data_IF_248531228534
#
_entry.id   IF_248531228534
#
_cell.length_a   1.000
_cell.length_b   1.000
_cell.length_c   1.000
_cell.angle_alpha   90.00
_cell.angle_beta   90.00
_cell.angle_gamma   90.00
#
_symmetry.space_group_name_H-M   'P 1'
#
loop_
_entity.id
_entity.type
_entity.pdbx_description
1 polymer ?
#
# COMPACT_ATOMS: atom_id res chain seq x y z
N UNK A 1 -2.07 -7.96 23.52
CA UNK A 1 -2.76 -8.71 23.40
C UNK A 1 -4.18 -8.15 23.08
N UNK A 2 -4.84 -7.28 23.00
CA UNK A 2 -5.98 -6.41 22.10
C UNK A 2 -5.03 -5.35 21.05
N UNK A 3 -4.85 -5.61 19.89
CA UNK A 3 -4.21 -4.64 18.91
C UNK A 3 -5.22 -4.87 18.03
N UNK A 4 -5.51 -3.39 17.56
CA UNK A 4 -6.17 -3.65 16.37
C UNK A 4 -6.32 -4.53 15.47
N UNK A 5 -5.23 -5.09 15.35
CA UNK A 5 -5.03 -5.90 13.95
C UNK A 5 -4.72 -7.23 14.56
N UNK A 6 -5.25 -7.87 15.42
CA UNK A 6 -4.88 -8.91 16.19
C UNK A 6 -5.90 -10.07 15.99
N UNK A 7 -5.75 -11.22 16.17
CA UNK A 7 -6.56 -12.28 15.75
C UNK A 7 -7.77 -11.97 17.36
N UNK A 8 -7.02 -11.77 18.27
CA UNK A 8 -7.82 -11.92 19.46
C UNK A 8 -8.65 -10.55 19.63
N UNK A 9 -8.49 -9.59 19.16
CA UNK A 9 -9.50 -8.54 19.15
C UNK A 9 -10.74 -9.08 18.00
N UNK A 10 -10.24 -9.53 16.73
CA UNK A 10 -11.53 -10.57 15.87
C UNK A 10 -12.16 -11.46 16.47
N UNK A 11 -11.24 -12.17 17.45
CA UNK A 11 -12.39 -13.13 18.05
C UNK A 11 -13.41 -12.56 18.77
N UNK A 12 -12.98 -11.42 20.00
CA UNK A 12 -13.42 -11.12 20.35
C UNK A 12 -14.83 -10.13 20.48
N UNK A 13 -14.08 -9.20 19.14
CA UNK A 13 -15.62 -8.53 18.29
C UNK A 13 -16.26 -9.79 17.59
N UNK A 14 -15.93 -10.51 17.01
CA UNK A 14 -17.13 -11.86 16.60
C UNK A 14 -17.72 -12.13 17.47
N UNK A 15 -17.60 -12.90 18.96
CA UNK A 15 -18.09 -13.18 19.99
C UNK A 15 -19.32 -12.20 20.24
N UNK A 16 -18.67 -11.15 20.62
CA UNK A 16 -19.80 -9.88 20.99
C UNK A 16 -20.69 -9.95 19.67
N UNK A 17 -20.48 -9.63 18.56
CA UNK A 17 -21.50 -9.68 17.49
C UNK A 17 -22.58 -10.67 17.63
N UNK A 18 -22.14 -11.98 17.76
CA UNK A 18 -22.94 -13.45 17.65
C UNK A 18 -23.55 -13.30 19.30
N UNK A 19 -23.08 -12.56 20.47
CA UNK A 19 -23.79 -12.83 21.21
C UNK A 19 -24.95 -11.56 20.89
N UNK A 20 -25.21 -10.66 20.36
CA UNK A 20 -25.80 -9.66 20.68
C UNK A 20 -26.82 -9.77 19.43
N UNK A 21 -26.51 -10.79 18.52
CA UNK A 21 -27.38 -11.74 17.56
C UNK A 21 -28.54 -12.67 18.37
N UNK A 22 -27.67 -13.53 18.99
CA UNK A 22 -28.59 -14.28 19.98
C UNK A 22 -29.49 -13.28 21.03
N UNK A 23 -29.10 -12.33 21.82
CA UNK A 23 -29.61 -11.55 22.81
C UNK A 23 -31.09 -11.03 21.91
N UNK A 24 -30.80 -10.14 20.63
CA UNK A 24 -31.36 -9.62 20.05
C UNK A 24 -32.73 -10.52 19.71
N UNK A 25 -32.54 -11.88 19.45
CA UNK A 25 -33.63 -12.88 19.24
C UNK A 25 -34.59 -13.47 20.10
N UNK A 26 -33.61 -13.35 21.43
CA UNK A 26 -34.55 -13.40 22.73
C UNK A 26 -35.05 -12.70 23.20
N UNK A 27 -34.38 -10.93 23.26
CA UNK A 27 -35.51 -10.48 23.69
C UNK A 27 -36.64 -9.69 22.43
N UNK A 28 -36.49 -10.18 21.39
CA UNK A 28 -37.85 -9.97 20.11
C UNK A 28 -39.02 -11.07 20.50
N UNK A 29 -38.49 -11.93 20.98
CA UNK A 29 -39.51 -12.99 21.97
C UNK A 29 -40.22 -12.57 23.00
N UNK A 30 -39.13 -11.69 24.03
CA UNK A 30 -39.71 -11.99 25.35
C UNK A 30 -40.15 -10.51 25.72
N UNK A 31 -39.94 -8.93 25.20
CA UNK A 31 -39.99 -8.16 25.29
C UNK A 31 -41.51 -8.18 26.10
N UNK A 32 -41.92 -7.20 27.16
CA UNK A 32 -43.34 -6.65 27.48
C UNK A 32 -43.34 -5.52 28.35
N UNK A 33 -43.74 -4.64 27.96
CA UNK A 33 -44.23 -3.29 28.51
C UNK A 33 -43.15 -2.40 27.70
N UNK A 34 -42.94 -1.29 27.88
CA UNK A 34 -42.49 0.19 27.02
C UNK A 34 -40.71 0.10 27.30
N UNK A 35 -40.23 0.33 28.14
CA UNK A 35 -39.33 -0.20 28.45
C UNK A 35 -38.60 -1.28 28.14
N UNK A 36 -39.08 -2.81 28.30
CA UNK A 36 -38.77 -3.93 27.11
C UNK A 36 -38.52 -3.83 25.81
N UNK A 37 -39.61 -2.71 24.86
CA UNK A 37 -39.53 -2.67 23.70
C UNK A 37 -38.50 -1.77 23.31
N UNK A 38 -38.10 -0.97 24.12
CA UNK A 38 -37.39 -0.01 23.65
C UNK A 38 -35.93 -0.37 24.04
N UNK A 39 -35.42 -1.14 24.94
CA UNK A 39 -34.15 -2.13 25.23
C UNK A 39 -33.85 -2.84 23.99
N UNK A 40 -35.28 -3.57 23.34
CA UNK A 40 -34.51 -4.38 22.28
C UNK A 40 -34.69 -3.88 20.87
N UNK A 41 -35.29 -2.85 20.85
CA UNK A 41 -34.91 -1.91 19.87
C UNK A 41 -33.68 -1.59 20.09
N UNK A 42 -33.25 -0.64 21.20
CA UNK A 42 -31.14 -0.85 20.93
C UNK A 42 -30.42 -1.89 20.96
N UNK A 43 -30.76 -2.80 20.97
CA UNK A 43 -30.14 -4.13 21.01
C UNK A 43 -30.18 -4.70 19.33
N UNK A 44 -31.12 -4.63 18.63
CA UNK A 44 -31.52 -4.62 18.01
C UNK A 44 -30.20 -3.83 16.78
N UNK A 45 -30.56 -2.16 17.19
CA UNK A 45 -29.99 -1.50 16.41
C UNK A 45 -28.14 -1.58 16.86
N UNK A 46 -27.80 -2.64 17.79
CA UNK A 46 -26.31 -2.61 18.00
C UNK A 46 -25.56 -3.63 16.99
N UNK A 47 -26.90 -4.51 16.79
CA UNK A 47 -25.99 -5.46 16.00
C UNK A 47 -25.54 -4.89 14.82
N UNK A 48 -26.09 -4.41 13.81
CA UNK A 48 -25.38 -4.12 12.24
C UNK A 48 -24.32 -3.46 12.80
N UNK A 49 -23.74 -2.29 14.12
CA UNK A 49 -22.73 -1.52 14.22
C UNK A 49 -21.80 -2.85 14.49
N UNK A 50 -22.00 -4.01 15.57
CA UNK A 50 -21.11 -4.92 16.61
C UNK A 50 -20.33 -5.59 14.62
N UNK A 51 -21.79 -5.77 13.78
CA UNK A 51 -21.13 -6.75 12.66
C UNK A 51 -19.73 -5.80 12.00
N UNK A 52 -20.44 -4.18 11.81
CA UNK A 52 -19.39 -3.57 11.31
C UNK A 52 -18.11 -3.29 11.81
N UNK A 53 -18.18 -3.38 12.68
CA UNK A 53 -17.10 -3.10 13.93
C UNK A 53 -16.11 -4.45 13.83
N UNK A 54 -17.01 -5.82 13.48
CA UNK A 54 -16.01 -7.46 13.20
C UNK A 54 -15.55 -7.38 11.57
N UNK A 55 -16.49 -7.06 11.10
CA UNK A 55 -15.37 -6.62 9.38
C UNK A 55 -14.72 -5.64 9.37
N UNK A 56 -14.36 -4.49 10.16
CA UNK A 56 -13.40 -3.94 10.45
C UNK A 56 -12.14 -4.45 10.91
N UNK A 57 -12.12 -4.92 11.74
CA UNK A 57 -11.32 -5.96 12.69
C UNK A 57 -10.57 -7.07 11.64
N UNK A 58 -12.04 -7.45 10.68
CA UNK A 58 -11.39 -8.88 9.89
C UNK A 58 -10.45 -8.26 8.81
N UNK A 59 -11.21 -7.15 8.25
CA UNK A 59 -9.96 -6.15 7.01
C UNK A 59 -8.44 -5.82 7.96
N UNK A 60 -8.54 -4.85 8.98
CA UNK A 60 -7.60 -4.83 9.29
C UNK A 60 -6.26 -5.49 9.88
N UNK A 61 -6.90 -6.98 10.46
CA UNK A 61 -6.06 -7.84 10.41
C UNK A 61 -5.37 -8.77 9.36
N UNK A 62 -6.27 -8.50 8.45
CA UNK A 62 -5.52 -8.91 7.20
C UNK A 62 -4.65 -8.29 6.14
N UNK A 63 -5.17 -6.91 6.52
CA UNK A 63 -3.89 -5.93 5.84
C UNK A 63 -3.57 -5.10 7.01
N UNK A 64 -3.17 -4.95 7.93
CA UNK A 64 -2.64 -3.78 8.82
C UNK A 64 -2.85 -3.00 8.96
N UNK A 65 -3.69 -2.07 8.13
CA UNK A 65 -4.10 -0.56 8.37
C UNK A 65 -3.89 0.37 9.29
N UNK A 66 -4.18 -0.63 10.46
CA UNK A 66 -3.93 0.38 11.79
C UNK A 66 -3.58 -0.73 12.82
N UNK A 67 -2.07 -0.88 12.78
CA UNK A 67 -1.69 -1.94 13.47
C UNK A 67 -1.97 -1.61 15.10
N UNK A 68 -1.86 -0.33 15.42
CA UNK A 68 -2.37 0.12 16.95
C UNK A 68 -3.61 0.72 17.00
N UNK A 69 -4.16 0.86 18.55
CA UNK A 69 -5.11 2.21 18.67
C UNK A 69 -4.99 3.12 18.20
N UNK A 70 -3.74 3.95 18.27
CA UNK A 70 -3.07 5.33 17.87
C UNK A 70 -3.33 5.05 16.39
N UNK A 71 -3.15 4.30 15.69
CA UNK A 71 -3.69 4.48 14.31
C UNK A 71 -4.78 4.51 13.90
N UNK A 72 -5.53 3.66 14.62
CA UNK A 72 -6.95 3.53 14.87
C UNK A 72 -7.98 5.26 14.85
N UNK A 73 -7.02 5.87 16.28
CA UNK A 73 -7.29 7.46 15.90
C UNK A 73 -6.87 8.36 15.17
N UNK A 74 -5.91 8.18 14.78
CA UNK A 74 -5.30 8.90 13.19
C UNK A 74 -6.49 8.70 12.04
N UNK A 75 -6.82 7.70 12.03
CA UNK A 75 -8.35 7.43 10.80
C UNK A 75 -9.67 7.98 11.01
N UNK A 76 -9.42 7.99 12.65
CA UNK A 76 -11.01 9.12 13.21
C UNK A 76 -10.45 10.22 13.22
N UNK A 77 -9.35 10.64 12.26
CA UNK A 77 -9.27 12.21 12.37
C UNK A 77 -8.49 13.15 13.68
N UNK A 78 -7.93 12.06 14.61
CA UNK A 78 -7.43 12.78 15.94
C UNK A 78 -5.84 13.37 15.17
N UNK A 79 -5.63 14.31 15.44
CA UNK A 79 -4.26 14.81 14.98
C UNK A 79 -3.49 15.08 16.48
N UNK A 80 -2.25 14.48 16.09
CA UNK A 80 -1.23 14.47 17.19
C UNK A 80 -0.15 15.78 16.78
N UNK A 81 -0.39 17.20 17.45
CA UNK A 81 0.29 18.06 17.38
C UNK A 81 1.54 17.39 17.93
N UNK A 82 2.65 17.36 17.18
CA UNK A 82 4.09 17.10 17.36
C UNK A 82 5.30 17.70 16.66
N UNK A 83 6.43 18.54 17.10
CA UNK A 83 7.44 18.75 16.92
C UNK A 83 7.90 17.87 15.70
N UNK A 84 7.99 17.87 14.63
CA UNK A 84 8.87 16.60 13.47
C UNK A 84 10.38 17.86 13.15
N UNK A 85 11.24 16.92 13.72
CA UNK A 85 12.75 17.58 13.56
C UNK A 85 13.25 16.48 12.63
N UNK A 86 12.77 17.13 11.41
CA UNK A 86 13.36 16.43 10.42
C UNK A 86 14.65 17.33 9.83
N UNK A 87 15.90 15.90 9.93
CA UNK A 87 16.96 16.95 9.15
C UNK A 87 16.48 16.41 7.38
N UNK A 88 16.56 17.67 7.18
CA UNK A 88 16.13 17.49 5.74
C UNK A 88 17.66 16.64 4.68
N UNK A 89 17.12 15.95 4.21
CA UNK A 89 18.18 15.17 3.55
C UNK A 89 18.44 15.79 2.42
N UNK A 90 19.99 15.87 2.55
CA UNK A 90 20.95 16.83 1.54
C UNK A 90 20.81 16.28 0.38
N UNK A 91 20.50 16.71 -0.88
CA UNK A 91 20.65 16.36 -2.31
C UNK A 91 21.85 16.83 -2.52
N UNK A 92 23.05 15.54 -2.79
CA UNK A 92 24.59 15.76 -2.73
C UNK A 92 24.45 16.55 -4.50
N UNK A 93 25.87 17.34 -4.12
CA UNK A 93 26.19 17.82 -5.61
C UNK A 93 26.71 16.87 -6.01
N UNK A 94 26.69 16.92 -7.88
CA UNK A 94 27.11 16.33 -8.86
C UNK A 94 28.71 17.06 -9.22
N UNK A 95 29.61 16.13 -7.99
CA UNK A 95 31.64 16.85 -8.57
C UNK A 95 31.74 16.49 -10.01
N UNK A 96 31.10 15.54 -10.89
CA UNK A 96 31.58 15.47 -12.13
C UNK A 96 32.01 14.04 -12.79
N UNK A 97 32.10 12.95 -11.92
CA UNK A 97 32.62 12.03 -11.86
C UNK A 97 31.56 10.62 -10.83
N UNK A 98 31.22 9.83 -11.62
CA UNK A 98 30.82 8.65 -10.89
C UNK A 98 32.03 7.80 -10.34
N UNK A 99 31.34 7.17 -8.86
CA UNK A 99 32.43 6.26 -8.15
C UNK A 99 31.54 4.81 -7.97
N UNK A 100 32.56 4.01 -8.38
CA UNK A 100 32.53 2.25 -8.00
C UNK A 100 31.49 2.38 -6.93
N UNK A 101 30.65 1.82 -6.70
CA UNK A 101 29.81 1.28 -5.45
C UNK A 101 30.54 -0.26 -5.07
N UNK A 102 31.51 0.53 -3.96
CA UNK A 102 32.13 -0.58 -3.15
C UNK A 102 31.41 -1.46 -2.29
N UNK A 103 31.35 -2.89 -2.14
CA UNK A 103 30.46 -3.56 -1.44
C UNK A 103 31.45 -3.82 0.00
N UNK A 104 30.41 -3.35 1.01
CA UNK A 104 31.33 -3.37 2.21
C UNK A 104 31.92 -4.48 2.95
N UNK A 105 32.92 -4.44 3.83
CA UNK A 105 33.44 -5.90 4.41
C UNK A 105 32.95 -5.51 5.74
N UNK A 106 33.18 -7.17 5.89
CA UNK A 106 33.04 -7.37 7.49
C UNK A 106 32.04 -8.43 7.98
N UNK A 107 31.89 -9.19 8.78
CA UNK A 107 31.28 -10.40 9.36
C UNK A 107 29.60 -10.44 9.46
N UNK A 108 29.55 -8.65 10.01
CA UNK A 108 28.00 -7.66 10.23
C UNK A 108 27.59 -7.89 8.50
N UNK A 109 28.23 -7.86 7.74
CA UNK A 109 27.03 -7.72 6.16
C UNK A 109 27.44 -9.05 5.38
N UNK A 110 27.40 -10.07 6.56
CA UNK A 110 27.00 -11.57 5.87
C UNK A 110 25.64 -12.12 6.41
N UNK A 111 24.95 -12.72 5.51
CA UNK A 111 23.29 -12.60 6.31
C UNK A 111 23.42 -14.22 6.25
N UNK A 112 22.38 -15.22 6.15
CA UNK A 112 21.81 -16.30 6.01
C UNK A 112 20.86 -16.25 5.50
N UNK A 113 20.78 -16.50 4.31
CA UNK A 113 18.92 -16.32 3.40
C UNK A 113 18.28 -17.92 3.89
N UNK A 114 17.21 -17.48 3.78
CA UNK A 114 16.13 -19.22 3.86
C UNK A 114 14.97 -18.42 2.46
N UNK A 115 14.99 -19.58 1.91
CA UNK A 115 14.08 -19.94 0.26
C UNK A 115 12.35 -19.46 1.41
N UNK A 116 11.70 -18.07 0.95
CA UNK A 116 10.61 -18.11 1.84
C UNK A 116 9.71 -19.42 0.83
N UNK A 117 8.85 -19.96 1.78
CA UNK A 117 8.01 -20.98 0.76
C UNK A 117 6.13 -20.36 0.87
N UNK A 118 6.24 -19.15 0.88
CA UNK A 118 5.02 -18.41 0.87
C UNK A 118 5.11 -17.59 -0.74
N UNK A 119 6.22 -17.21 -1.13
CA UNK A 119 6.52 -16.06 -2.48
C UNK A 119 7.99 -16.68 -3.33
N UNK A 120 8.80 -17.68 -2.87
CA UNK A 120 9.80 -18.27 -3.28
C UNK A 120 10.95 -16.91 -3.27
N UNK A 121 10.77 -15.94 -2.57
CA UNK A 121 11.96 -15.52 -2.75
C UNK A 121 12.92 -15.43 -1.35
N UNK A 122 14.49 -15.16 -1.45
CA UNK A 122 15.63 -15.54 -0.71
C UNK A 122 14.76 -14.42 0.83
N UNK A 123 14.69 -15.26 2.01
CA UNK A 123 14.37 -13.94 2.99
C UNK A 123 15.62 -14.34 4.08
N UNK A 124 16.08 -12.65 4.91
CA UNK A 124 16.78 -12.83 5.99
C UNK A 124 15.88 -11.91 6.95
N UNK A 125 16.34 -11.84 8.09
CA UNK A 125 15.96 -11.27 9.45
C UNK A 125 17.33 -9.78 9.00
N UNK A 126 17.68 -9.04 9.02
CA UNK A 126 18.98 -8.58 9.17
C UNK A 126 18.74 -7.43 10.33
N UNK A 127 19.93 -6.89 11.01
CA UNK A 127 20.46 -6.16 11.94
C UNK A 127 21.38 -5.07 11.03
N UNK A 128 20.86 -3.66 10.42
CA UNK A 128 21.47 -3.22 10.26
C UNK A 128 22.89 -2.22 10.37
N UNK A 129 23.98 -2.32 10.24
CA UNK A 129 25.04 -2.03 10.80
C UNK A 129 25.05 -0.08 11.07
N UNK A 130 24.94 0.47 10.47
CA UNK A 130 24.31 2.15 9.90
C UNK A 130 23.50 2.20 10.55
N UNK A 131 21.86 1.66 10.65
CA UNK A 131 20.68 2.29 10.95
C UNK A 131 20.58 2.08 12.58
N UNK A 132 20.98 0.39 13.04
CA UNK A 132 20.82 -0.24 14.21
C UNK A 132 19.02 -1.11 13.80
N UNK A 133 18.38 -0.51 12.54
CA UNK A 133 17.15 -0.98 12.19
C UNK A 133 17.50 -2.69 12.24
N UNK A 134 16.21 -3.43 13.04
CA UNK A 134 16.14 -4.94 12.43
C UNK A 134 15.03 -5.45 12.10
N UNK A 135 15.16 -5.75 10.73
CA UNK A 135 14.19 -6.08 9.87
C UNK A 135 14.13 -6.94 8.53
N UNK A 136 13.07 -7.80 8.30
CA UNK A 136 12.84 -8.78 7.43
C UNK A 136 13.53 -7.85 6.18
N UNK A 137 14.14 -8.62 5.37
CA UNK A 137 14.25 -8.10 3.81
C UNK A 137 14.07 -9.66 2.86
N UNK A 138 13.63 -9.52 1.87
CA UNK A 138 13.36 -10.25 0.89
C UNK A 138 14.19 -10.34 -0.34
N UNK A 139 14.76 -10.79 -0.91
CA UNK A 139 15.59 -11.04 -2.08
C UNK A 139 14.99 -11.96 -3.53
N UNK A 140 14.10 -11.73 -4.45
CA UNK A 140 14.30 -12.48 -5.83
C UNK A 140 15.43 -12.53 -6.64
N UNK A 141 16.13 -13.50 -6.72
CA UNK A 141 17.24 -13.70 -7.44
C UNK A 141 16.93 -14.58 -8.60
N UNK A 142 17.39 -14.66 -9.88
CA UNK A 142 16.82 -15.00 -11.24
C UNK A 142 17.35 -16.72 -10.90
N UNK A 143 16.61 -18.07 -11.51
CA UNK A 143 16.57 -19.79 -10.86
C UNK A 143 17.71 -19.87 -11.27
N UNK A 144 18.46 -18.99 -12.41
CA UNK A 144 20.04 -19.54 -13.02
C UNK A 144 21.16 -18.66 -12.10
N UNK A 145 20.73 -18.06 -11.69
CA UNK A 145 21.49 -17.28 -10.54
C UNK A 145 22.90 -17.49 -10.12
N UNK A 146 24.31 -17.01 -10.99
CA UNK A 146 25.59 -17.61 -10.77
C UNK A 146 26.52 -16.73 -9.98
N UNK A 147 27.24 -16.66 -9.07
CA UNK A 147 27.88 -15.82 -8.65
C UNK A 147 29.22 -15.31 -9.06
N UNK A 148 29.50 -16.36 -9.99
CA UNK A 148 30.31 -15.65 -11.39
C UNK A 148 29.50 -14.66 -12.33
N UNK A 149 28.79 -14.34 -12.36
CA UNK A 149 28.32 -13.37 -13.08
C UNK A 149 27.71 -12.00 -12.71
N UNK A 150 27.75 -11.28 -13.11
CA UNK A 150 27.05 -9.75 -12.24
C UNK A 150 25.91 -9.20 -12.85
N UNK A 151 25.26 -8.77 -11.84
CA UNK A 151 23.69 -8.30 -11.80
C UNK A 151 23.44 -7.06 -11.38
N UNK A 152 22.66 -6.86 -11.96
CA UNK A 152 21.94 -5.06 -12.02
C UNK A 152 20.73 -5.50 -10.61
N UNK A 153 20.46 -4.57 -10.31
CA UNK A 153 19.80 -4.52 -8.81
C UNK A 153 18.58 -3.48 -9.05
N UNK A 154 17.41 -3.90 -8.14
CA UNK A 154 16.21 -2.64 -8.17
C UNK A 154 16.26 -3.06 -6.52
N UNK A 155 16.12 -2.16 -5.64
CA UNK A 155 15.23 -1.99 -4.55
C UNK A 155 14.40 -1.71 -4.72
N UNK A 156 13.47 -2.36 -4.41
CA UNK A 156 11.67 -2.37 -4.81
C UNK A 156 11.15 -2.11 -3.28
N UNK A 157 10.56 -0.64 -3.59
CA UNK A 157 9.97 -0.25 -1.90
C UNK A 157 8.21 -0.95 -2.12
N UNK A 158 8.06 -1.25 -0.51
CA UNK A 158 6.59 -1.31 -0.48
C UNK A 158 5.39 0.15 -0.68
N UNK A 159 4.12 -0.19 -1.17
CA UNK A 159 2.96 0.98 -0.84
C UNK A 159 2.62 0.99 0.93
N UNK A 160 2.06 1.79 1.23
CA UNK A 160 1.54 1.72 2.77
C UNK A 160 -0.18 1.78 2.43
N UNK A 161 -1.24 0.89 3.57
CA UNK A 161 -0.60 -0.12 4.12
C UNK A 161 0.20 -1.00 3.23
N UNK A 162 0.93 -2.35 3.68
CA UNK A 162 1.33 -3.62 2.31
C UNK A 162 1.90 -4.91 3.35
N UNK A 163 2.01 -5.72 2.68
CA UNK A 163 1.91 -7.27 3.37
C UNK A 163 3.48 -6.93 2.06
N UNK A 164 4.74 -6.65 2.88
CA UNK A 164 6.14 -6.41 1.99
C UNK A 164 6.32 -7.97 1.25
N UNK A 165 6.18 -9.51 2.11
CA UNK A 165 6.10 -10.35 1.49
C UNK A 165 5.37 -11.13 0.64
N UNK A 166 4.18 -10.36 0.78
CA UNK A 166 3.65 -11.05 -0.78
C UNK A 166 3.69 -9.66 -2.13
N UNK A 167 4.95 -9.60 -1.56
CA UNK A 167 5.21 -8.28 -3.05
C UNK A 167 6.06 -9.54 -3.87
N UNK A 168 6.36 -9.98 -3.74
CA UNK A 168 7.14 -11.27 -5.23
C UNK A 168 6.05 -11.87 -5.67
N UNK A 169 5.50 -11.92 -5.21
CA UNK A 169 3.87 -13.00 -5.59
C UNK A 169 2.63 -12.37 -6.12
N UNK A 170 2.45 -10.77 -5.53
CA UNK A 170 1.76 -10.26 -6.43
C UNK A 170 2.00 -9.49 -7.60
N UNK A 171 3.30 -9.29 -7.74
CA UNK A 171 4.15 -8.79 -9.03
C UNK A 171 4.81 -9.74 -9.91
N UNK A 172 4.07 -11.31 -9.68
CA UNK A 172 4.34 -12.61 -10.31
C UNK A 172 5.82 -12.35 -10.73
N UNK A 173 6.88 -12.21 -9.46
CA UNK A 173 8.49 -12.00 -9.93
C UNK A 173 8.74 -13.61 -10.68
N UNK A 174 8.66 -14.55 -10.26
CA UNK A 174 8.98 -15.62 -11.20
C UNK A 174 8.67 -15.93 -12.43
N UNK A 175 7.60 -15.36 -12.42
CA UNK A 175 6.38 -15.57 -14.26
C UNK A 175 7.09 -14.57 -15.05
N UNK A 176 7.32 -13.10 -14.42
CA UNK A 176 7.49 -12.16 -15.47
C UNK A 176 9.00 -11.69 -15.88
N UNK A 177 10.00 -11.78 -14.71
CA UNK A 177 11.17 -11.60 -14.86
C UNK A 177 11.87 -12.44 -15.65
N UNK A 178 12.01 -13.76 -15.82
CA UNK A 178 12.73 -14.63 -16.51
C UNK A 178 12.52 -13.53 -18.09
N UNK A 179 11.39 -13.48 -18.73
CA UNK A 179 10.65 -12.82 -19.67
C UNK A 179 11.15 -11.77 -20.08
N UNK A 180 12.31 -11.11 -19.33
CA UNK A 180 12.62 -9.54 -19.20
C UNK A 180 14.01 -9.43 -19.01
N UNK A 181 14.48 -10.06 -17.78
CA UNK A 181 15.81 -9.81 -17.00
C UNK A 181 16.15 -11.27 -17.18
N UNK A 182 17.11 -11.77 -17.25
CA UNK A 182 17.95 -13.14 -16.43
C UNK A 182 19.49 -12.35 -15.86
N UNK A 183 19.66 -11.22 -15.85
CA UNK A 183 20.34 -10.17 -15.13
C UNK A 183 20.15 -8.99 -13.58
N UNK A 184 19.02 -9.55 -13.50
CA UNK A 184 18.92 -8.73 -12.63
C UNK A 184 18.47 -9.17 -11.24
N UNK A 185 18.84 -8.54 -10.06
CA UNK A 185 18.56 -9.24 -8.41
C UNK A 185 17.01 -7.84 -7.95
N UNK A 186 16.01 -8.00 -7.12
CA UNK A 186 15.27 -7.55 -6.64
C UNK A 186 15.24 -7.63 -5.28
N UNK A 187 15.41 -6.62 -4.72
CA UNK A 187 15.58 -6.55 -3.26
C UNK A 187 14.50 -5.80 -2.54
N UNK A 188 13.68 -6.20 -0.99
CA UNK A 188 12.35 -5.81 -1.27
C UNK A 188 12.24 -5.64 0.43
N UNK A 189 12.67 -4.02 0.91
CA UNK A 189 13.07 -4.42 2.28
C UNK A 189 11.50 -3.98 3.24
N UNK A 190 11.85 -4.31 3.90
CA UNK A 190 10.29 -3.87 4.93
C UNK A 190 10.33 -2.06 5.28
N UNK A 191 9.79 -1.62 5.07
CA UNK A 191 9.60 -0.12 5.60
C UNK A 191 8.09 0.29 6.76
N UNK A 192 7.56 -0.24 7.25
CA UNK A 192 7.30 -0.40 8.32
C UNK A 192 8.14 -0.62 9.52
N UNK A 193 8.83 0.42 10.26
CA UNK A 193 9.99 -0.19 11.10
C UNK A 193 9.29 -0.10 12.71
N UNK A 194 8.62 0.80 12.98
CA UNK A 194 8.10 1.12 14.31
C UNK A 194 6.49 0.68 14.21
N UNK A 195 5.55 0.90 14.57
CA UNK A 195 4.05 1.24 15.17
C UNK A 195 3.33 2.70 14.56
N UNK A 196 3.96 3.22 14.31
CA UNK A 196 3.22 4.44 13.58
C UNK A 196 3.79 4.57 12.10
N UNK A 197 2.69 4.96 11.42
CA UNK A 197 2.87 5.14 9.55
C UNK A 197 4.04 5.86 9.59
N UNK A 198 4.63 5.09 8.32
CA UNK A 198 6.00 4.78 7.69
C UNK A 198 6.50 6.29 7.32
N UNK A 199 7.67 6.52 7.47
CA UNK A 199 8.33 7.48 6.89
C UNK A 199 9.50 6.48 6.30
N UNK A 200 10.16 7.32 4.95
CA UNK A 200 11.37 6.71 4.28
C UNK A 200 12.42 7.36 4.50
N UNK A 201 12.40 8.56 5.72
CA UNK A 201 13.86 8.70 5.32
C UNK A 201 14.27 8.89 6.92
N UNK A 202 15.79 9.70 7.32
CA UNK A 202 16.14 9.41 8.60
C UNK A 202 14.68 10.56 9.34
N UNK A 203 14.76 10.67 10.66
CA UNK A 203 13.46 11.25 11.00
C UNK A 203 14.12 11.31 12.74
N UNK A 204 14.55 12.33 13.52
CA UNK A 204 15.28 12.56 14.97
C UNK A 204 14.08 11.41 15.96
N UNK A 205 14.46 10.55 16.56
CA UNK A 205 13.74 9.70 17.52
C UNK A 205 12.97 8.66 16.86
N UNK A 206 13.14 8.57 15.59
CA UNK A 206 12.53 7.27 15.15
C UNK A 206 14.00 6.21 14.81
N UNK A 207 13.29 5.14 14.37
CA UNK A 207 14.18 4.37 13.42
C UNK A 207 14.80 5.01 12.16
N UNK A 208 16.01 4.81 11.65
CA UNK A 208 16.53 5.28 10.86
C UNK A 208 15.72 4.25 9.26
N UNK A 209 15.24 5.36 8.46
CA UNK A 209 14.24 4.48 7.41
C UNK A 209 14.96 4.93 6.76
N UNK A 210 16.14 5.97 5.66
CA UNK A 210 16.25 6.53 4.94
C UNK A 210 17.66 5.58 5.18
N UNK A 211 18.37 5.41 6.10
CA UNK A 211 19.96 4.94 6.42
C UNK A 211 19.53 3.01 6.41
N UNK A 212 18.64 2.54 6.71
CA UNK A 212 17.86 1.53 6.76
C UNK A 212 17.90 0.55 5.23
N UNK A 213 17.07 1.88 4.23
CA UNK A 213 17.40 1.34 2.83
C UNK A 213 18.63 1.68 2.13
N UNK A 214 19.44 2.77 2.30
CA UNK A 214 20.46 3.09 1.04
C UNK A 214 21.60 2.61 1.54
N UNK A 215 21.87 2.47 2.99
CA UNK A 215 23.07 2.26 3.21
C UNK A 215 22.95 0.56 4.04
N UNK A 216 22.27 0.16 4.79
CA UNK A 216 21.84 -0.96 5.29
C UNK A 216 21.64 -2.23 4.14
N UNK A 217 20.54 -2.31 3.63
CA UNK A 217 20.46 -3.14 2.60
C UNK A 217 20.59 -2.58 1.10
N UNK A 218 20.88 -2.04 1.10
CA UNK A 218 22.34 -2.03 -0.31
C UNK A 218 23.57 -3.16 -0.17
N UNK A 219 24.17 -2.48 1.04
CA UNK A 219 25.30 -2.85 1.90
C UNK A 219 25.02 -4.47 2.17
N UNK A 220 24.07 -5.24 2.84
CA UNK A 220 23.41 -6.47 2.62
C UNK A 220 23.38 -6.69 1.27
N UNK A 221 22.66 -5.96 0.16
CA UNK A 221 22.90 -6.73 -1.41
C UNK A 221 24.30 -7.60 -1.93
N UNK A 222 25.03 -5.86 -1.78
CA UNK A 222 26.25 -6.24 -2.35
C UNK A 222 27.07 -6.66 -1.85
N UNK A 223 27.37 -7.14 -0.10
CA UNK A 223 27.89 -8.27 0.20
C UNK A 223 27.65 -9.59 -0.16
N UNK A 224 26.33 -10.37 -0.03
CA UNK A 224 25.81 -11.37 -0.10
C UNK A 224 25.65 -11.70 -1.74
N UNK A 225 25.87 -11.00 -3.04
CA UNK A 225 25.33 -11.14 -3.92
C UNK A 225 26.13 -10.65 -5.26
N UNK A 226 26.55 -10.95 -6.51
CA UNK A 226 27.14 -10.46 -7.25
C UNK A 226 26.50 -9.27 -8.13
N UNK A 227 26.61 -8.29 -7.78
CA UNK A 227 26.50 -6.97 -7.95
C UNK A 227 27.01 -5.87 -8.45
N UNK A 228 26.46 -5.54 -9.67
CA UNK A 228 27.03 -4.34 -10.69
C UNK A 228 27.94 -3.28 -9.40
N UNK A 229 28.86 -2.99 -9.89
CA UNK A 229 29.44 -1.32 -9.30
C UNK A 229 29.46 -0.58 -9.90
N UNK A 230 28.24 -0.40 -10.69
CA UNK A 230 28.11 0.68 -11.96
C UNK A 230 26.51 1.45 -11.46
N UNK A 231 26.16 2.27 -10.88
CA UNK A 231 25.29 3.32 -10.18
C UNK A 231 24.22 3.08 -11.50
N UNK A 232 24.42 2.74 -13.01
CA UNK A 232 23.07 3.38 -13.62
C UNK A 232 22.66 1.73 -13.96
N UNK A 233 23.53 0.67 -13.18
CA UNK A 233 22.55 -1.02 -12.98
C UNK A 233 22.11 -0.65 -11.76
N UNK A 234 21.85 0.07 -10.67
CA UNK A 234 21.22 0.32 -9.67
C UNK A 234 20.29 1.07 -9.75
N UNK A 235 18.72 0.90 -9.85
CA UNK A 235 17.57 1.27 -9.64
C UNK A 235 16.60 1.44 -8.19
N UNK A 236 16.21 2.43 -7.97
CA UNK A 236 15.33 2.27 -7.07
C UNK A 236 13.72 2.59 -7.32
N UNK A 237 12.72 1.71 -7.66
CA UNK A 237 11.63 1.46 -7.44
C UNK A 237 10.85 1.41 -6.55
N UNK A 238 9.28 1.32 -6.37
CA UNK A 238 8.20 1.14 -5.57
C UNK A 238 7.29 1.75 -5.80
N UNK A 239 5.59 1.52 -5.30
CA UNK A 239 4.52 1.28 -5.77
C UNK A 239 3.93 2.38 -4.90
N UNK A 240 2.39 3.49 -4.86
CA UNK A 240 2.51 4.43 -3.75
C UNK A 240 3.13 5.30 -3.30
N UNK A 241 3.07 4.78 -1.89
CA UNK A 241 3.93 5.12 -0.95
C UNK A 241 5.32 5.01 -0.89
N UNK A 242 5.44 3.93 -1.50
CA UNK A 242 6.96 3.56 -2.38
C UNK A 242 7.43 4.19 -3.30
N UNK A 243 6.42 4.40 -4.35
CA UNK A 243 6.71 5.28 -5.55
C UNK A 243 6.79 6.90 -5.35
N UNK A 244 6.24 7.25 -4.00
CA UNK A 244 6.62 8.87 -3.69
C UNK A 244 8.12 8.49 -2.64
N UNK A 245 8.30 7.30 -1.95
CA UNK A 245 9.95 7.28 -1.47
C UNK A 245 11.20 7.07 -2.48
N UNK A 246 10.80 6.12 -3.45
CA UNK A 246 11.64 6.12 -4.43
C UNK A 246 11.98 7.03 -5.38
N UNK A 247 11.57 8.20 -5.87
CA UNK A 247 12.18 9.10 -6.28
C UNK A 247 13.30 10.09 -5.33
N UNK A 248 12.48 10.20 -3.89
CA UNK A 248 13.37 10.80 -2.70
C UNK A 248 14.31 10.03 -2.15
N UNK A 249 14.46 9.19 -2.03
CA UNK A 249 15.75 8.36 -1.81
C UNK A 249 16.81 8.25 -3.12
N UNK A 250 16.31 8.25 -4.17
CA UNK A 250 16.78 8.29 -5.25
C UNK A 250 17.65 9.54 -5.73
N UNK A 251 16.94 10.64 -5.17
CA UNK A 251 17.40 11.83 -5.35
C UNK A 251 18.16 12.21 -4.37
N UNK A 252 18.35 11.80 -3.29
CA UNK A 252 19.06 12.59 -2.12
C UNK A 252 20.00 11.22 -1.84
N UNK A 253 20.34 10.01 -2.76
CA UNK A 253 21.36 8.96 -3.15
C UNK A 253 21.54 8.94 -4.35
N UNK A 254 21.91 10.07 -5.37
CA UNK A 254 22.07 9.83 -6.53
C UNK A 254 23.51 8.93 -6.80
N UNK A 255 24.34 9.26 -6.34
CA UNK A 255 25.72 8.04 -5.90
C UNK A 255 25.18 6.75 -6.16
N UNK A 256 24.41 6.02 -5.61
CA UNK A 256 23.67 4.43 -5.77
C UNK A 256 23.20 4.17 -6.41
N UNK A 257 21.77 5.10 -7.02
CA UNK A 257 20.72 4.64 -7.55
C UNK A 257 20.98 5.69 -9.27
N UNK A 258 21.48 5.35 -10.34
CA UNK A 258 21.21 5.73 -11.70
C UNK A 258 19.90 6.02 -12.41
N UNK A 259 18.77 5.19 -12.00
CA UNK A 259 17.44 5.13 -12.33
C UNK A 259 16.40 5.00 -11.07
N UNK A 260 14.97 5.58 -10.89
CA UNK A 260 14.30 6.12 -10.61
C UNK A 260 12.86 5.27 -10.92
N UNK A 261 12.24 4.40 -10.55
CA UNK A 261 10.83 3.91 -11.09
C UNK A 261 9.70 4.36 -9.71
N UNK A 262 8.98 5.26 -10.34
CA UNK A 262 7.54 5.39 -9.39
C UNK A 262 6.37 4.97 -10.06
N UNK A 263 5.57 3.95 -9.39
CA UNK A 263 4.02 3.27 -9.85
C UNK A 263 3.17 4.09 -9.12
N UNK A 264 2.08 4.79 -9.35
CA UNK A 264 1.56 5.49 -8.65
C UNK A 264 2.11 6.30 -7.29
N UNK A 265 2.83 6.88 -7.65
CA UNK A 265 3.31 7.58 -6.89
C UNK A 265 2.63 9.10 -6.39
N UNK A 266 2.81 10.02 -6.00
CA UNK A 266 2.60 10.92 -5.64
C UNK A 266 3.39 12.29 -4.99
N UNK A 267 3.29 13.23 -5.58
CA UNK A 267 4.31 14.55 -5.41
C UNK A 267 4.71 14.85 -4.21
N UNK A 268 4.16 15.79 -3.17
CA UNK A 268 4.17 15.56 -1.64
C UNK A 268 4.23 14.72 -1.03
N UNK A 269 4.58 14.84 0.04
CA UNK A 269 4.61 13.44 1.06
C UNK A 269 3.21 13.40 1.75
N UNK A 270 2.26 12.35 1.70
CA UNK A 270 1.33 12.23 2.30
C UNK A 270 0.97 10.69 3.12
N UNK A 271 1.84 10.44 3.32
CA UNK A 271 2.00 9.15 5.14
C UNK A 271 3.37 9.65 5.59
N UNK A 272 3.07 9.18 6.71
CA UNK A 272 3.91 9.50 7.73
C UNK A 272 3.97 10.34 8.13
N UNK A 273 4.91 11.24 9.13
CA UNK A 273 5.46 12.44 9.77
C UNK A 273 5.57 13.27 9.18
N UNK A 274 6.48 13.08 8.31
CA UNK A 274 6.54 14.50 7.30
C UNK A 274 5.53 15.69 6.30
N UNK A 275 4.12 14.88 6.39
CA UNK A 275 3.05 15.17 6.20
C UNK A 275 2.62 16.40 6.80
N UNK A 276 2.77 16.16 7.85
CA UNK A 276 2.34 16.88 9.06
C UNK A 276 3.10 18.23 9.50
N UNK A 277 4.41 18.33 8.88
CA UNK A 277 4.91 19.49 8.57
C UNK A 277 5.14 20.21 7.72
N UNK A 278 4.58 21.85 7.27
CA UNK A 278 4.31 22.39 5.66
C UNK A 278 6.44 22.52 5.26
N UNK A 279 7.26 22.42 6.45
CA UNK A 279 8.63 23.01 5.67
C UNK A 279 8.87 21.24 5.39
N UNK A 280 8.70 20.30 6.30
CA UNK A 280 8.84 19.00 5.16
C UNK A 280 8.42 18.40 3.95
N UNK A 281 7.38 18.54 4.13
CA UNK A 281 5.96 18.54 3.00
C UNK A 281 6.89 19.76 1.77
N UNK A 282 6.97 20.99 1.98
CA UNK A 282 7.79 21.31 1.03
C UNK A 282 9.16 21.21 0.47
N UNK A 283 9.76 20.65 1.63
CA UNK A 283 11.58 20.17 0.98
C UNK A 283 11.69 18.58 0.55
N UNK A 284 10.35 17.74 0.71
CA UNK A 284 10.21 16.58 0.39
C UNK A 284 9.25 15.93 -1.22
N UNK A 285 8.51 17.62 -1.40
CA UNK A 285 8.00 17.56 -2.77
C UNK A 285 8.93 17.14 -3.53
N UNK A 286 8.88 16.05 -4.92
CA UNK A 286 9.55 15.53 -5.69
C UNK A 286 9.92 16.43 -6.40
N UNK A 287 8.94 17.65 -7.07
CA UNK A 287 9.30 17.97 -8.07
C UNK A 287 10.58 19.62 -7.82
N UNK A 288 10.13 20.26 -6.15
CA UNK A 288 11.27 20.38 -5.72
C UNK A 288 12.92 19.91 -5.21
N UNK A 289 12.64 18.81 -5.40
CA UNK A 289 14.01 18.11 -5.09
C UNK A 289 15.04 17.96 -5.95
N UNK A 290 13.81 17.96 -7.51
CA UNK A 290 14.24 17.85 -8.49
C UNK A 290 14.84 19.12 -9.64
N UNK A 291 13.82 20.08 -8.73
CA UNK A 291 14.76 21.62 -9.18
C UNK A 291 16.14 21.71 -8.67
N UNK A 292 16.50 21.22 -7.11
CA UNK A 292 17.67 21.34 -6.49
C UNK A 292 18.74 20.27 -6.58
N UNK A 293 18.39 19.00 -7.73
CA UNK A 293 19.18 17.96 -8.11
C UNK A 293 19.88 18.55 -9.73
N UNK A 294 21.21 17.96 -9.19
CA UNK A 294 22.02 18.41 -9.87
C UNK A 294 23.57 16.68 -10.75
N UNK A 295 22.83 15.72 -10.40
CA UNK A 295 23.82 14.57 -11.06
C UNK A 295 22.16 14.10 -12.01
N UNK A 296 22.93 13.31 -12.76
CA UNK A 296 22.70 12.54 -14.01
C UNK A 296 21.57 11.42 -13.72
N UNK A 297 20.27 11.49 -13.86
CA UNK A 297 19.65 10.33 -13.50
C UNK A 297 17.81 10.20 -13.99
N UNK A 298 17.50 8.98 -14.17
CA UNK A 298 16.75 8.65 -14.82
C UNK A 298 15.28 8.27 -14.22
N UNK A 299 14.31 9.23 -14.56
CA UNK A 299 12.82 8.34 -14.28
C UNK A 299 11.87 7.55 -15.06
N UNK A 300 11.03 6.57 -14.59
CA UNK A 300 10.19 6.16 -15.26
C UNK A 300 8.89 6.45 -14.34
N UNK A 301 7.65 7.15 -14.31
CA UNK A 301 7.02 7.05 -13.80
C UNK A 301 5.59 7.14 -14.05
N UNK A 302 4.63 6.29 -13.83
CA UNK A 302 3.60 5.40 -13.86
C UNK A 302 2.05 5.88 -13.20
N UNK A 303 1.00 6.08 -13.55
CA UNK A 303 -0.14 6.41 -12.70
C UNK A 303 -0.90 5.84 -13.97
N UNK A 304 -2.77 6.16 -13.01
CA UNK A 304 -4.05 5.89 -14.24
C UNK A 304 -4.97 6.61 -13.63
N UNK A 305 -5.27 7.22 -14.81
CA UNK A 305 -6.69 8.38 -14.50
C UNK A 305 -7.79 8.05 -13.56
N UNK A 306 -7.99 6.99 -12.84
CA UNK A 306 -8.73 5.98 -11.57
C UNK A 306 -7.88 6.82 -10.42
N UNK A 307 -6.20 7.29 -10.12
CA UNK A 307 -5.87 7.56 -9.51
C UNK A 307 -5.45 9.14 -9.37
N UNK A 308 -6.13 9.67 -9.05
CA UNK A 308 -5.76 11.50 -8.81
C UNK A 308 -4.47 11.74 -8.60
N UNK A 309 -4.17 11.66 -7.76
CA UNK A 309 -2.64 11.59 -7.03
C UNK A 309 -1.51 11.46 -7.83
N UNK A 310 -1.85 10.09 -8.98
CA UNK A 310 -0.51 9.98 -9.18
C UNK A 310 -0.92 10.72 -10.82
N UNK A 311 -1.93 10.98 -11.10
CA UNK A 311 -2.33 11.64 -12.20
C UNK A 311 -1.67 13.35 -12.35
N UNK A 312 -1.82 13.77 -10.80
CA UNK A 312 -1.42 15.31 -10.80
C UNK A 312 0.28 15.27 -10.78
N UNK A 313 0.78 13.89 -10.02
CA UNK A 313 2.15 14.60 -9.92
C UNK A 313 2.65 14.05 -11.53
N UNK A 314 1.83 13.31 -12.11
CA UNK A 314 2.77 12.76 -13.46
C UNK A 314 2.95 14.10 -14.08
N UNK A 315 1.42 14.95 -13.89
CA UNK A 315 0.99 16.41 -14.32
C UNK A 315 2.51 17.42 -14.13
N UNK A 316 2.17 17.46 -13.02
CA UNK A 316 3.50 18.52 -12.28
C UNK A 316 4.78 18.21 -12.39
N UNK A 317 5.55 16.57 -12.76
CA UNK A 317 6.94 16.37 -12.93
C UNK A 317 6.85 16.49 -14.14
N UNK A 318 6.03 16.76 -15.48
CA UNK A 318 6.25 17.20 -16.62
C UNK A 318 6.69 18.03 -16.88
N UNK A 319 6.13 19.47 -15.97
CA UNK A 319 6.87 20.47 -16.20
C UNK A 319 8.08 21.11 -15.64
N UNK A 320 8.83 19.45 -15.14
CA UNK A 320 10.35 20.09 -14.75
C UNK A 320 11.23 19.64 -15.72
N UNK A 321 11.63 20.99 -15.84
CA UNK A 321 12.73 21.07 -17.11
C UNK A 321 14.21 21.14 -16.68
N UNK A 322 14.45 20.09 -16.28
CA UNK A 322 16.14 19.47 -16.00
C UNK A 322 16.67 18.43 -16.95
N UNK A 323 17.84 19.38 -17.53
CA UNK A 323 18.36 18.15 -18.65
C UNK A 323 18.44 16.93 -18.31
N UNK A 324 19.68 17.07 -16.62
CA UNK A 324 20.23 16.30 -16.13
C UNK A 324 19.29 15.56 -15.77
N UNK A 325 17.73 15.10 -15.83
CA UNK A 325 16.87 14.00 -15.23
C UNK A 325 15.80 14.10 -15.92
N UNK A 326 16.36 13.24 -17.15
CA UNK A 326 14.96 12.74 -18.26
C UNK A 326 13.85 11.88 -17.21
N UNK A 327 12.90 12.29 -17.82
CA UNK A 327 11.61 11.76 -16.72
C UNK A 327 10.45 11.39 -18.45
N UNK A 328 10.02 9.58 -18.57
CA UNK A 328 9.73 9.22 -18.91
C UNK A 328 8.36 9.15 -18.09
N UNK A 329 7.33 9.42 -19.18
CA UNK A 329 5.63 9.15 -17.93
C UNK A 329 5.05 8.28 -18.55
N UNK A 330 4.09 7.52 -17.75
CA UNK A 330 3.09 6.35 -18.48
C UNK A 330 1.41 6.53 -17.71
N UNK A 331 0.83 7.36 -18.18
CA UNK A 331 -0.63 7.17 -17.25
C UNK A 331 -1.23 6.38 -18.54
N UNK A 332 -1.68 5.11 -17.45
CA UNK A 332 -2.92 4.62 -18.06
C UNK A 332 -3.89 4.40 -17.98
N UNK A 333 -4.83 4.88 -19.05
CA UNK A 333 -6.44 5.25 -19.02
C UNK A 333 -7.25 4.38 -18.18
N UNK A 334 -6.70 2.94 -18.06
CA UNK A 334 -7.69 2.15 -17.41
C UNK A 334 -6.93 2.23 -15.98
N UNK A 335 -7.66 1.45 -14.98
CA UNK A 335 -7.47 0.87 -13.89
C UNK A 335 -7.16 2.49 -12.76
N UNK A 336 -6.76 1.79 -11.05
CA UNK A 336 -6.86 3.13 -10.46
C UNK A 336 -5.65 2.33 -9.06
N UNK A 337 -5.44 2.49 -8.09
CA UNK A 337 -4.74 2.66 -7.01
C UNK A 337 -4.36 1.16 -6.55
N UNK A 338 -3.76 0.08 -7.41
CA UNK A 338 -3.71 -1.15 -6.91
C UNK A 338 -2.90 -2.18 -7.33
N UNK A 339 -2.16 -3.07 -7.12
CA UNK A 339 -1.14 -3.85 -7.17
C UNK A 339 -1.79 -4.86 -8.47
N UNK A 340 -2.81 -4.88 -9.34
CA UNK A 340 -3.13 -5.96 -10.84
C UNK A 340 -2.24 -4.53 -11.50
N UNK A 341 -2.59 -3.34 -11.08
CA UNK A 341 -1.94 -2.43 -12.08
C UNK A 341 -0.34 -2.11 -12.36
N UNK A 342 0.53 -2.10 -10.76
CA UNK A 342 1.39 -2.20 -10.93
C UNK A 342 2.44 -3.44 -11.05
N UNK A 343 1.40 -4.60 -10.70
CA UNK A 343 2.06 -6.16 -11.65
C UNK A 343 2.20 -5.43 -13.28
N UNK A 344 1.09 -5.11 -13.91
CA UNK A 344 1.36 -4.46 -15.77
C UNK A 344 2.24 -4.08 -15.56
N UNK A 345 2.49 -2.51 -15.36
CA UNK A 345 3.75 -1.54 -15.22
C UNK A 345 4.61 -1.53 -15.23
N UNK A 346 5.14 -2.73 -13.92
CA UNK A 346 6.83 -3.17 -13.85
C UNK A 346 7.47 -3.75 -14.76
N UNK A 347 6.62 -4.73 -15.21
CA UNK A 347 7.45 -5.08 -16.52
C UNK A 347 8.01 -4.27 -17.06
N UNK A 348 7.14 -3.06 -17.97
CA UNK A 348 7.63 -2.15 -19.05
C UNK A 348 8.66 -0.75 -18.70
N UNK A 349 8.28 -1.20 -16.87
CA UNK A 349 9.62 -0.05 -16.62
C UNK A 349 10.69 -0.97 -16.26
N UNK A 350 10.99 -2.23 -16.18
CA UNK A 350 12.45 -2.90 -15.89
C UNK A 350 12.72 -2.88 -17.53
N UNK A 351 11.58 -3.19 -19.02
CA UNK A 351 12.55 -3.59 -20.34
C UNK A 351 13.15 -1.45 -20.53
N UNK A 352 12.22 -0.62 -19.75
CA UNK A 352 12.87 1.04 -20.17
C UNK A 352 14.10 1.22 -19.35
N UNK A 353 14.55 0.52 -18.26
CA UNK A 353 15.55 0.53 -17.73
C UNK A 353 16.71 -0.06 -18.10
N UNK A 354 16.57 -1.75 -18.81
CA UNK A 354 17.61 -1.85 -19.61
C UNK A 354 17.84 -1.34 -20.55
N UNK A 355 17.16 -0.15 -21.13
CA UNK A 355 17.31 1.04 -22.05
C UNK A 355 16.31 -0.21 -23.70
N UNK A 356 15.63 -0.37 -23.31
CA UNK A 356 14.45 -0.15 -24.55
C UNK A 356 13.81 0.27 -24.60
N UNK A 357 13.33 0.53 -25.67
CA UNK A 357 12.46 1.80 -25.64
C UNK A 357 10.88 1.68 -25.45
N UNK A 358 9.92 1.90 -24.61
CA UNK A 358 8.83 1.35 -24.23
C UNK A 358 8.36 1.80 -25.43
N UNK A 359 7.00 0.05 -25.77
CA UNK A 359 6.30 0.21 -26.18
C UNK A 359 4.97 1.08 -25.70
N UNK A 360 5.09 2.28 -25.77
CA UNK A 360 4.18 2.79 -25.30
C UNK A 360 3.67 3.51 -26.69
N UNK A 361 2.38 2.70 -27.39
CA UNK A 361 1.88 3.29 -28.13
C UNK A 361 0.69 4.23 -27.39
N UNK A 362 0.67 5.24 -27.72
CA UNK A 362 -0.35 5.84 -27.00
C UNK A 362 -1.84 5.65 -27.03
N UNK A 363 -2.27 4.98 -26.03
CA UNK A 363 -3.46 4.43 -25.57
C UNK A 363 -4.31 5.32 -25.99
N UNK A 364 -5.21 5.13 -27.00
CA UNK A 364 -5.99 6.05 -27.96
C UNK A 364 -7.16 6.28 -26.71
N UNK A 365 -7.87 7.18 -26.25
CA UNK A 365 -8.92 7.25 -25.08
C UNK A 365 -9.91 6.38 -25.60
N UNK A 366 -10.09 5.05 -25.19
CA UNK A 366 -11.22 4.38 -25.60
C UNK A 366 -12.00 4.34 -24.41
N UNK A 367 -13.03 5.30 -24.91
CA UNK A 367 -14.04 5.15 -24.15
C UNK A 367 -15.08 4.42 -23.06
N UNK A 368 -13.96 3.57 -22.74
CA UNK A 368 -15.08 2.40 -21.54
C UNK A 368 -15.73 3.43 -20.82
N UNK A 369 -16.91 3.39 -20.99
CA UNK A 369 -18.32 3.92 -19.74
C UNK A 369 -17.74 3.12 -18.52
N UNK A 370 -17.40 3.91 -17.66
CA UNK A 370 -17.55 3.34 -16.79
C UNK A 370 -19.00 3.61 -16.34
N UNK A 371 -19.50 2.52 -16.12
CA UNK A 371 -20.80 2.48 -15.18
C UNK A 371 -21.08 2.65 -14.25
N UNK A 372 -20.99 4.29 -14.19
CA UNK A 372 -21.06 4.85 -12.92
C UNK A 372 -22.13 4.58 -11.58
N UNK A 373 -22.95 3.17 -11.50
CA UNK A 373 -23.80 3.16 -10.63
C UNK A 373 -22.99 2.69 -9.18
N UNK A 374 -21.46 2.64 -9.24
CA UNK A 374 -20.82 2.22 -8.54
C UNK A 374 -19.67 3.21 -7.72
N UNK A 375 -19.38 4.05 -8.59
CA UNK A 375 -18.65 5.22 -7.89
C UNK A 375 -19.01 6.56 -7.88
N UNK A 376 -20.84 6.84 -8.00
CA UNK A 376 -21.43 7.66 -7.76
C UNK A 376 -22.30 7.84 -6.58
N UNK A 377 -22.43 9.03 -5.73
CA UNK A 377 -23.01 9.00 -4.46
C UNK A 377 -24.69 8.39 -4.80
N UNK A 378 -25.07 8.15 -6.11
CA UNK A 378 -26.55 7.35 -6.06
C UNK A 378 -26.72 6.04 -5.56
N UNK A 379 -25.52 5.23 -5.98
CA UNK A 379 -26.03 3.36 -5.38
C UNK A 379 -26.45 3.12 -3.64
N UNK A 380 -24.99 3.99 -2.88
CA UNK A 380 -25.12 4.58 -1.34
C UNK A 380 -26.27 4.72 -1.15
N UNK A 381 -27.37 6.05 -1.78
CA UNK A 381 -28.43 7.11 -1.36
C UNK A 381 -29.57 5.72 -1.24
N UNK A 382 -29.54 4.94 -2.76
CA UNK A 382 -30.76 4.09 -2.80
C UNK A 382 -30.12 2.94 -2.33
N UNK A 383 -29.37 2.27 -1.86
CA UNK A 383 -29.03 0.91 -0.59
C UNK A 383 -29.45 1.89 0.75
N UNK A 384 -29.03 2.98 1.28
CA UNK A 384 -29.74 3.48 2.56
C UNK A 384 -31.12 3.29 2.78
N UNK A 385 -31.87 4.31 1.31
CA UNK A 385 -33.02 4.29 1.22
C UNK A 385 -33.59 3.27 1.76
N UNK A 386 -33.18 2.37 0.86
CA UNK A 386 -34.10 0.72 0.86
C UNK A 386 -33.81 0.01 1.89
N UNK A 387 -32.89 -0.02 2.84
CA UNK A 387 -32.59 0.03 4.49
C UNK A 387 -33.42 0.23 5.19
N UNK A 388 -33.50 1.93 4.88
CA UNK A 388 -34.56 2.72 5.68
C UNK A 388 -36.40 2.23 5.24
N UNK A 389 -36.68 2.37 4.12
CA UNK A 389 -37.87 1.47 3.88
C UNK A 389 -38.18 0.09 3.93
N UNK A 390 -37.49 -0.82 3.91
CA UNK A 390 -37.18 -2.15 4.47
C UNK A 390 -37.51 -2.36 6.08
N UNK A 391 -37.20 -1.62 6.98
CA UNK A 391 -37.12 -1.27 8.33
C UNK A 391 -38.36 -0.66 8.59
N UNK A 392 -38.82 0.49 8.09
CA UNK A 392 -40.16 1.04 8.13
C UNK A 392 -41.32 -0.02 7.50
N UNK A 393 -40.90 -0.77 6.54
CA UNK A 393 -42.20 -1.85 6.32
C UNK A 393 -41.95 -2.94 7.44
N UNK A 394 -41.21 -3.23 7.92
CA UNK A 394 -41.06 -4.38 9.55
C UNK A 394 -41.39 -4.21 10.40
N UNK A 395 -41.25 -2.95 10.24
CA UNK A 395 -41.85 -2.31 12.15
C UNK A 395 -43.23 -2.11 11.82
N UNK A 396 -43.75 -1.62 10.66
CA UNK A 396 -45.05 -1.52 10.38
C UNK A 396 -46.23 -2.71 10.51
N UNK A 397 -45.56 -3.84 9.83
CA UNK A 397 -46.36 -4.96 9.48
C UNK A 397 -46.19 -6.44 10.80
N UNK A 398 -45.01 -5.46 11.49
CA UNK A 398 -44.60 -6.74 12.45
C UNK A 398 -45.63 -7.53 13.38
N UNK A 399 -46.80 -7.11 13.77
CA UNK A 399 -47.51 -7.74 14.68
C UNK A 399 -47.80 -8.96 14.53
N UNK A 400 -48.10 -9.61 13.19
CA UNK A 400 -48.87 -10.98 12.41
C UNK A 400 -47.63 -11.93 11.83
N UNK A 401 -46.47 -11.70 12.39
CA UNK A 401 -45.34 -12.47 11.80
C UNK A 401 -44.96 -13.29 12.62
N UNK A 402 -44.17 -14.83 12.54
CA UNK A 402 -44.17 -16.03 12.69
C UNK A 402 -42.59 -15.71 13.16
N UNK A 403 -41.53 -16.28 13.98
CA UNK A 403 -40.29 -16.04 14.46
C UNK A 403 -39.26 -16.14 13.29
N UNK A 404 -39.60 -17.13 12.60
CA UNK A 404 -38.68 -17.35 11.23
C UNK A 404 -38.60 -15.97 10.26
N UNK A 405 -39.97 -15.77 10.01
CA UNK A 405 -39.80 -14.53 8.68
C UNK A 405 -39.05 -12.84 9.43
N UNK A 406 -39.29 -12.69 10.86
CA UNK A 406 -38.31 -11.81 11.40
C UNK A 406 -37.22 -12.08 11.37
N UNK A 407 -36.72 -13.60 11.71
CA UNK A 407 -35.27 -13.55 11.61
C UNK A 407 -34.50 -13.13 10.34
N UNK A 408 -35.32 -13.69 9.16
CA UNK A 408 -34.74 -13.75 7.74
C UNK A 408 -34.77 -12.05 7.39
N UNK A 409 -35.76 -11.26 7.67
CA UNK A 409 -35.68 -9.93 7.59
C UNK A 409 -34.45 -9.26 8.36
N UNK A 410 -34.23 -9.72 9.52
CA UNK A 410 -33.18 -8.97 10.18
C UNK A 410 -32.11 -9.47 9.64
N UNK A 411 -31.62 -10.98 9.10
CA UNK A 411 -30.63 -11.19 7.86
C UNK A 411 -30.52 -10.43 7.17
N UNK A 412 -31.46 -10.11 6.17
CA UNK A 412 -31.59 -9.47 4.91
C UNK A 412 -31.36 -8.14 5.21
N UNK A 413 -31.65 -7.51 6.19
CA UNK A 413 -30.96 -5.82 6.50
C UNK A 413 -29.51 -6.03 7.01
N UNK A 414 -28.84 -7.10 7.70
CA UNK A 414 -27.81 -7.14 8.53
C UNK A 414 -26.82 -7.21 6.91
N UNK A 415 -27.35 -8.10 6.23
CA UNK A 415 -26.85 -8.73 4.79
C UNK A 415 -26.58 -7.20 3.87
N UNK A 416 -27.87 -6.62 3.48
CA UNK A 416 -27.85 -5.18 3.15
C UNK A 416 -27.05 -4.32 3.80
N UNK A 417 -26.66 -3.99 4.67
CA UNK A 417 -26.00 -3.08 5.49
C UNK A 417 -24.68 -3.78 5.43
N UNK A 418 -23.56 -4.63 5.40
CA UNK A 418 -22.94 -5.49 5.16
C UNK A 418 -22.28 -5.26 3.54
N UNK A 419 -23.38 -5.28 2.63
CA UNK A 419 -23.49 -4.80 1.29
C UNK A 419 -22.91 -3.54 0.78
N UNK A 420 -23.87 -3.07 1.53
CA UNK A 420 -24.13 -0.87 1.47
C UNK A 420 -22.38 -0.31 1.98
N UNK A 421 -22.23 -1.26 2.51
CA UNK A 421 -20.51 -0.57 3.49
C UNK A 421 -19.41 -1.53 2.57
N UNK A 422 -19.61 -2.45 2.26
CA UNK A 422 -18.44 -2.70 0.77
C UNK A 422 -18.39 -2.05 -0.19
N UNK A 423 -19.54 -1.18 -0.13
CA UNK A 423 -20.09 -0.15 -1.61
C UNK A 423 -19.25 0.76 -1.24
N UNK A 424 -19.25 1.29 -0.20
CA UNK A 424 -18.96 2.54 0.31
C UNK A 424 -16.58 2.67 0.46
N UNK A 425 -16.63 1.35 0.94
CA UNK A 425 -15.24 0.90 1.09
C UNK A 425 -14.77 1.00 -0.69
N UNK A 426 -15.74 0.49 -1.35
CA UNK A 426 -15.12 0.24 -2.65
C UNK A 426 -15.18 1.64 -3.46
N UNK A 427 -15.85 2.47 -2.97
CA UNK A 427 -16.03 4.10 -3.75
C UNK A 427 -14.54 4.89 -3.13
N UNK A 428 -14.40 4.88 -1.76
CA UNK A 428 -13.11 5.02 -1.58
C UNK A 428 -11.69 4.31 -2.20
N UNK A 429 -11.85 3.68 -2.37
CA UNK A 429 -10.74 3.03 -3.15
C UNK A 429 -10.71 2.50 -4.95
N UNK A 430 -11.87 2.54 -4.77
CA UNK A 430 -12.25 2.38 -6.64
C UNK A 430 -11.70 0.89 -6.80
N UNK A 431 -11.49 0.01 -5.56
CA UNK A 431 -11.20 -1.75 -6.33
C UNK A 431 -12.06 -2.31 -7.31
N UNK A 432 -13.41 -1.67 -7.23
CA UNK A 432 -14.76 -2.56 -8.28
C UNK A 432 -15.05 -1.79 -9.28
N UNK A 433 -14.52 -2.12 -10.21
CA UNK A 433 -15.42 -0.90 -11.51
C UNK A 433 -16.05 -1.67 -12.20
N UNK A 434 -16.73 -3.16 -11.92
CA UNK A 434 -17.69 -3.47 -13.25
C UNK A 434 -18.30 -4.74 -12.13
N UNK A 435 -19.34 -5.46 -12.43
CA UNK A 435 -19.88 -6.65 -11.84
C UNK A 435 -19.33 -8.17 -11.92
N UNK A 436 -17.81 -7.66 -13.12
CA UNK A 436 -17.39 -8.81 -13.30
C UNK A 436 -15.91 -9.06 -12.36
N UNK A 437 -15.57 -7.82 -11.64
CA UNK A 437 -14.58 -8.14 -10.94
C UNK A 437 -15.20 -8.29 -9.54
N UNK A 438 -15.84 -8.58 -8.92
CA UNK A 438 -16.58 -8.84 -7.70
C UNK A 438 -15.92 -10.06 -7.45
N UNK A 439 -15.80 -10.73 -8.24
CA UNK A 439 -15.26 -11.93 -7.62
C UNK A 439 -13.50 -11.70 -7.82
N UNK A 440 -12.86 -10.88 -7.96
CA UNK A 440 -11.65 -10.11 -7.66
C UNK A 440 -11.80 -9.71 -6.06
N UNK A 441 -12.68 -9.02 -5.57
CA UNK A 441 -12.66 -8.69 -4.51
C UNK A 441 -13.20 -9.15 -3.64
N UNK A 442 -13.91 -10.49 -3.76
CA UNK A 442 -13.86 -11.65 -2.91
C UNK A 442 -12.39 -12.65 -2.95
N UNK A 443 -12.07 -12.64 -3.95
CA UNK A 443 -10.99 -13.60 -3.51
C UNK A 443 -9.48 -12.89 -3.10
N UNK A 444 -9.68 -11.39 -2.86
CA UNK A 444 -9.25 -10.48 -1.70
C UNK A 444 -9.38 -10.64 -0.31
N UNK A 445 -10.70 -11.34 -0.40
CA UNK A 445 -11.05 -11.41 1.42
C UNK A 445 -10.51 -13.12 1.37
N UNK A 446 -9.87 -13.55 0.85
CA UNK A 446 -9.86 -15.14 0.64
C UNK A 446 -8.23 -16.15 0.49
N UNK A 447 -7.54 -14.90 0.38
CA UNK A 447 -6.49 -15.28 0.55
C UNK A 447 -5.30 -14.83 1.29
#
# INVERSE_FOLDING_TARGET
MFAPDSKWTLLVSALIFVGLVVLAGWRLKNARGIWGRIISAVVVLLVPVSGFVTVCFAINHARHFAPTWRSVAALAGVKEEREVQVEEAAIPAYTGHDRPLEAPDGPQWKAQFVRDPENGALKTDFTGPNSGVTMPVWVWVPSDYDPAKTYRVVILLEGYPSLTSDIPKVLDLDGQMPGITSDTIIAIPKLELDSESPDCVDIAGRPQAGSWVTKDVVGLVQANFSTSQNRNDWAIAGASYGGWCAPVLGLSHPQIFGSVISMSGYNPPMTGRLQDDPRAVSSYTITNMMQKASWPQRFYLTGTTGDTDSEVFLQEVSQVNKPNLPVETYLDPRGGHNWKIWHDHFPEALRWWQGEVPDNAVAKKTDIKQDAFFTGPLGPVLCGLSVVLLLGWALARGKNWGVLKRTIVVLAIAGLGAWCLLLIVNLDTKTVVSFESIDAFFKLLHR
#
